data_IF_295640142985
#
_entry.id   IF_295640142985
#
_cell.length_a   1.000
_cell.length_b   1.000
_cell.length_c   1.000
_cell.angle_alpha   90.00
_cell.angle_beta   90.00
_cell.angle_gamma   90.00
#
_symmetry.space_group_name_H-M   'P 1'
#
loop_
_entity.id
_entity.type
_entity.pdbx_description
1 polymer ?
#
# COMPACT_ATOMS: atom_id res chain seq x y z
N UNK A 1 -19.30 -12.31 -45.06
CA UNK A 1 -20.24 -12.62 -44.42
C UNK A 1 -20.72 -12.07 -43.20
N UNK A 2 -22.15 -12.03 -43.02
CA UNK A 2 -22.50 -11.24 -42.23
C UNK A 2 -23.77 -11.44 -41.32
N UNK A 3 -23.10 -11.67 -39.57
CA UNK A 3 -24.29 -12.50 -38.86
C UNK A 3 -25.14 -11.13 -38.46
N UNK A 4 -26.37 -10.80 -38.49
CA UNK A 4 -27.07 -10.02 -38.14
C UNK A 4 -27.78 -10.90 -36.87
N UNK A 5 -27.61 -10.11 -35.29
CA UNK A 5 -27.90 -10.28 -34.05
C UNK A 5 -29.18 -10.00 -33.76
N UNK A 6 -30.15 -10.80 -33.88
CA UNK A 6 -31.54 -10.09 -33.41
C UNK A 6 -31.73 -9.73 -31.91
N UNK A 7 -31.64 -7.94 -31.52
CA UNK A 7 -31.86 -7.51 -30.00
C UNK A 7 -33.65 -7.86 -29.89
N UNK A 8 -34.35 -9.12 -28.40
CA UNK A 8 -35.66 -9.09 -28.55
C UNK A 8 -35.86 -8.09 -27.26
N UNK A 9 -36.37 -7.17 -27.40
CA UNK A 9 -36.98 -6.36 -26.56
C UNK A 9 -38.08 -7.05 -26.02
N UNK A 10 -38.17 -7.44 -24.73
CA UNK A 10 -38.92 -7.75 -23.66
C UNK A 10 -39.25 -6.64 -22.91
N UNK A 11 -41.05 -6.46 -22.77
CA UNK A 11 -41.76 -5.07 -22.79
C UNK A 11 -41.18 -5.21 -20.84
N UNK A 12 -40.54 -3.84 -20.85
CA UNK A 12 -40.79 -3.44 -19.28
C UNK A 12 -42.23 -3.01 -18.92
N UNK A 13 -42.72 -3.69 -17.83
CA UNK A 13 -43.81 -3.04 -17.17
C UNK A 13 -43.81 -1.72 -16.29
N UNK A 14 -44.47 -0.94 -16.21
CA UNK A 14 -45.08 0.33 -15.70
C UNK A 14 -45.04 -0.05 -14.37
N UNK A 15 -43.89 0.60 -13.57
CA UNK A 15 -44.18 0.27 -11.45
C UNK A 15 -44.41 2.11 -11.34
N UNK A 16 -45.74 2.58 -10.88
CA UNK A 16 -45.97 3.64 -10.44
C UNK A 16 -44.75 4.45 -9.55
N UNK A 17 -44.39 6.19 -9.93
CA UNK A 17 -43.42 6.56 -9.21
C UNK A 17 -44.06 6.66 -7.66
N UNK A 18 -42.95 6.17 -6.46
CA UNK A 18 -43.93 6.59 -4.99
C UNK A 18 -43.34 8.29 -4.23
N UNK A 19 -44.66 8.41 -4.00
CA UNK A 19 -44.38 10.03 -3.39
C UNK A 19 -43.36 10.69 -2.49
N UNK A 20 -42.20 10.00 -1.96
CA UNK A 20 -41.16 10.66 -1.97
C UNK A 20 -39.87 11.25 -2.56
N UNK A 21 -39.97 10.67 -3.98
CA UNK A 21 -38.93 11.18 -4.71
C UNK A 21 -39.21 12.71 -4.88
N UNK A 22 -40.60 13.19 -5.19
CA UNK A 22 -41.09 14.31 -4.99
C UNK A 22 -40.77 15.70 -4.47
N UNK A 23 -40.69 14.95 -3.25
CA UNK A 23 -40.32 15.52 -1.94
C UNK A 23 -39.00 16.02 -1.58
N UNK A 24 -37.90 15.12 -2.20
CA UNK A 24 -36.47 15.52 -2.13
C UNK A 24 -35.88 16.29 -3.78
N UNK A 25 -37.03 16.46 -4.34
CA UNK A 25 -36.90 17.36 -5.41
C UNK A 25 -36.70 18.98 -5.06
N UNK A 26 -38.12 19.04 -4.17
CA UNK A 26 -38.32 20.32 -3.74
C UNK A 26 -37.30 20.77 -2.28
N UNK A 27 -37.44 19.92 -1.62
CA UNK A 27 -36.20 20.47 -0.59
C UNK A 27 -34.85 20.78 -1.25
N UNK A 28 -34.50 19.91 -2.62
CA UNK A 28 -32.81 20.83 -3.38
C UNK A 28 -33.31 21.92 -3.49
N UNK A 29 -34.38 22.29 -4.13
CA UNK A 29 -34.18 23.71 -5.03
C UNK A 29 -34.65 24.53 -4.00
N UNK A 30 -35.71 24.56 -2.99
CA UNK A 30 -35.24 25.52 -1.70
C UNK A 30 -33.76 25.92 -1.50
N UNK A 31 -32.83 24.73 -0.92
CA UNK A 31 -31.93 24.71 -0.54
C UNK A 31 -31.06 25.40 -1.47
N UNK A 32 -31.32 25.28 -2.85
CA UNK A 32 -30.12 25.94 -3.63
C UNK A 32 -30.94 27.61 -3.89
N UNK A 33 -32.05 27.63 -3.87
CA UNK A 33 -32.32 29.47 -3.48
C UNK A 33 -32.28 30.03 -2.99
N UNK A 34 -32.05 29.21 -1.79
CA UNK A 34 -31.65 30.22 -0.05
C UNK A 34 -30.17 30.30 -0.19
N UNK A 35 -29.33 29.28 -0.66
CA UNK A 35 -27.73 29.33 -1.00
C UNK A 35 -27.20 30.42 -2.09
N UNK A 36 -28.08 30.90 -3.31
CA UNK A 36 -27.75 31.63 -4.10
C UNK A 36 -28.24 33.14 -3.76
N UNK A 37 -29.25 33.19 -2.81
CA UNK A 37 -29.58 34.31 -1.78
C UNK A 37 -28.85 34.93 -0.98
N UNK A 38 -28.15 33.82 -0.35
CA UNK A 38 -26.61 34.56 0.58
C UNK A 38 -25.47 34.91 0.04
N UNK A 39 -24.90 34.60 -1.32
CA UNK A 39 -24.34 35.06 -2.21
C UNK A 39 -24.66 36.19 -2.77
N UNK A 40 -25.58 36.87 -3.13
CA UNK A 40 -26.11 38.16 -3.57
C UNK A 40 -26.25 39.15 -2.25
N UNK A 41 -25.98 39.21 -1.19
CA UNK A 41 -25.90 39.57 -0.04
C UNK A 41 -24.63 40.11 0.12
N UNK A 42 -23.69 39.93 -0.27
CA UNK A 42 -22.55 40.30 -0.09
C UNK A 42 -21.96 41.49 -0.41
N UNK A 43 -21.90 42.79 0.21
CA UNK A 43 -21.36 43.66 0.12
C UNK A 43 -19.99 43.70 -0.77
N UNK A 44 -20.52 44.76 -2.53
CA UNK A 44 -19.29 44.80 -2.95
C UNK A 44 -18.51 45.64 -2.75
N UNK A 45 -17.36 45.62 -1.34
CA UNK A 45 -16.38 46.55 -1.61
C UNK A 45 -15.60 45.79 -1.31
N UNK A 46 -14.36 45.71 -2.31
CA UNK A 46 -13.13 45.29 -2.01
C UNK A 46 -12.29 45.33 -3.27
N UNK A 47 -12.34 46.23 -4.34
CA UNK A 47 -11.67 46.64 -5.16
C UNK A 47 -9.92 46.56 -4.46
N UNK A 48 -8.86 45.33 -4.08
CA UNK A 48 -7.84 45.81 -3.68
C UNK A 48 -6.96 45.94 -5.24
N UNK A 49 -6.56 47.03 -5.60
CA UNK A 49 -5.22 46.43 -6.21
C UNK A 49 -4.76 45.45 -6.46
N UNK A 50 -4.65 44.14 -6.98
CA UNK A 50 -3.63 42.77 -7.08
C UNK A 50 -2.23 43.85 -8.11
N UNK A 51 -1.66 44.54 -7.13
CA UNK A 51 -0.27 44.31 -7.88
C UNK A 51 0.48 42.79 -7.53
N UNK A 52 0.60 42.36 -8.86
CA UNK A 52 1.25 40.91 -8.98
C UNK A 52 2.28 40.58 -8.11
N UNK A 53 2.25 40.36 -7.60
CA UNK A 53 4.28 39.47 -6.64
C UNK A 53 3.79 38.38 -7.53
N UNK A 54 4.42 38.00 -8.50
CA UNK A 54 4.34 36.45 -9.21
C UNK A 54 5.61 36.20 -8.89
N UNK A 55 6.02 36.22 -7.36
CA UNK A 55 7.34 35.39 -7.20
C UNK A 55 6.52 34.17 -6.80
N UNK A 56 6.56 33.17 -7.42
CA UNK A 56 6.48 31.53 -7.61
C UNK A 56 7.92 31.52 -7.52
N UNK A 57 8.81 31.38 -6.25
CA UNK A 57 9.68 30.56 -6.52
C UNK A 57 9.44 29.07 -7.44
N UNK A 58 10.45 28.69 -8.43
CA UNK A 58 10.45 27.74 -9.04
C UNK A 58 10.04 26.14 -8.04
N UNK A 59 9.31 25.32 -8.21
CA UNK A 59 8.98 24.33 -8.06
C UNK A 59 9.68 23.21 -7.85
N UNK A 60 10.71 23.37 -6.87
CA UNK A 60 12.17 22.65 -6.72
C UNK A 60 12.21 21.14 -7.54
N UNK A 61 10.80 20.48 -7.36
CA UNK A 61 10.47 18.80 -8.08
C UNK A 61 10.01 19.13 -9.22
N UNK A 62 10.13 20.10 -10.34
CA UNK A 62 9.69 20.05 -11.56
C UNK A 62 11.29 20.05 -12.66
N UNK A 63 12.27 20.07 -11.89
CA UNK A 63 13.63 20.42 -12.31
C UNK A 63 14.19 18.83 -11.86
N UNK A 64 15.23 17.74 -12.80
CA UNK A 64 16.37 17.31 -12.48
C UNK A 64 17.48 18.30 -11.83
N UNK A 65 17.91 17.87 -10.38
CA UNK A 65 19.23 18.11 -10.03
C UNK A 65 20.78 17.10 -9.98
N UNK A 66 21.44 17.37 -10.77
CA UNK A 66 22.69 16.51 -10.87
C UNK A 66 22.96 16.12 -9.43
N UNK A 67 23.44 14.73 -9.43
CA UNK A 67 23.76 13.95 -7.94
C UNK A 67 22.22 13.89 -7.39
N UNK A 68 21.11 14.30 -7.51
CA UNK A 68 20.43 14.08 -6.48
C UNK A 68 18.81 13.52 -7.58
N UNK A 69 18.94 11.91 -7.06
CA UNK A 69 17.77 10.82 -7.97
C UNK A 69 16.62 11.33 -7.23
N UNK A 70 15.42 11.83 -7.57
CA UNK A 70 14.22 11.75 -7.35
C UNK A 70 13.36 10.78 -7.72
N UNK A 71 12.99 10.60 -6.66
CA UNK A 71 11.84 9.47 -6.40
C UNK A 71 10.27 9.22 -6.22
N UNK A 72 9.79 8.61 -6.80
CA UNK A 72 8.03 8.55 -6.98
C UNK A 72 7.86 7.91 -5.67
N UNK A 73 6.98 7.64 -4.90
CA UNK A 73 6.40 6.44 -3.67
C UNK A 73 5.21 7.18 -3.60
N UNK A 74 4.76 5.79 -4.43
CA UNK A 74 2.83 5.50 -4.03
C UNK A 74 2.82 4.80 -3.32
N UNK A 75 1.69 4.90 -2.53
CA UNK A 75 1.09 4.40 -1.64
C UNK A 75 2.13 4.91 -0.38
N UNK A 76 3.03 6.08 -0.27
CA UNK A 76 4.17 6.73 1.00
C UNK A 76 3.41 6.68 2.20
N UNK A 77 1.84 7.21 2.62
CA UNK A 77 1.52 7.34 3.34
C UNK A 77 1.44 5.88 4.13
N UNK A 78 1.15 5.00 3.84
CA UNK A 78 1.05 3.56 3.98
C UNK A 78 1.98 3.19 4.73
N UNK A 79 1.87 1.79 5.63
CA UNK A 79 2.90 1.33 6.54
C UNK A 79 4.12 1.33 5.82
N UNK A 80 4.52 0.26 4.53
CA UNK A 80 5.65 0.18 3.91
C UNK A 80 6.42 1.15 3.45
N UNK A 81 5.45 1.81 2.53
CA UNK A 81 5.57 2.91 2.06
C UNK A 81 6.37 4.24 2.17
N UNK A 82 5.81 4.67 3.97
CA UNK A 82 6.53 5.73 4.52
C UNK A 82 7.86 5.04 5.41
N UNK A 83 7.86 3.92 5.28
CA UNK A 83 9.64 3.59 5.81
C UNK A 83 10.18 3.42 4.35
N UNK A 84 9.85 3.31 3.11
CA UNK A 84 10.59 3.51 2.36
C UNK A 84 11.25 4.99 1.79
N UNK A 85 10.06 5.82 2.19
CA UNK A 85 10.30 7.44 1.96
C UNK A 85 11.59 7.40 2.99
N UNK A 86 11.27 7.11 4.24
CA UNK A 86 11.99 7.85 5.82
C UNK A 86 13.47 7.39 5.07
N UNK A 87 13.71 5.94 4.77
CA UNK A 87 15.06 5.00 4.13
C UNK A 87 15.55 6.10 3.10
N UNK A 88 14.84 6.33 2.08
CA UNK A 88 15.23 6.87 0.92
C UNK A 88 15.82 8.45 1.02
N UNK A 89 15.10 9.16 2.23
CA UNK A 89 15.31 10.37 2.59
C UNK A 89 16.85 10.19 3.74
N UNK A 90 16.80 9.44 4.49
CA UNK A 90 18.42 9.40 5.26
C UNK A 90 19.23 9.09 4.23
N UNK A 91 19.23 8.17 2.93
CA UNK A 91 19.92 8.02 1.90
C UNK A 91 20.19 9.13 0.92
N UNK A 92 19.61 10.29 1.16
CA UNK A 92 19.72 12.00 0.41
C UNK A 92 18.94 11.75 -0.46
N UNK A 93 17.91 11.02 -0.91
CA UNK A 93 17.00 10.76 -2.43
C UNK A 93 16.07 12.44 -2.09
N UNK A 94 15.59 12.89 -2.94
CA UNK A 94 14.72 13.66 -3.21
C UNK A 94 13.39 12.68 -3.40
N UNK A 95 12.30 13.08 -2.64
CA UNK A 95 11.15 11.86 -2.28
C UNK A 95 10.01 13.03 -2.31
N UNK A 96 8.97 12.25 -3.06
CA UNK A 96 7.41 12.78 -3.38
C UNK A 96 6.87 11.60 -3.42
N UNK A 97 5.48 12.01 -2.11
CA UNK A 97 4.63 10.47 -1.62
C UNK A 97 3.81 10.76 -2.30
N UNK A 98 2.98 10.13 -3.27
CA UNK A 98 1.26 9.78 -3.52
C UNK A 98 0.89 9.33 -2.53
N UNK A 99 -0.45 9.28 -2.42
CA UNK A 99 -1.53 8.52 -1.78
C UNK A 99 -2.43 9.41 -1.00
N UNK A 100 -3.83 8.43 -1.48
CA UNK A 100 -5.38 9.19 -1.45
C UNK A 100 -5.80 8.88 0.01
N UNK A 101 -4.88 8.51 1.20
CA UNK A 101 -5.23 8.00 2.78
C UNK A 101 -6.46 7.16 2.45
N UNK A 102 -6.79 6.48 2.07
CA UNK A 102 -7.78 5.54 1.74
C UNK A 102 -7.21 4.03 2.59
N UNK A 103 -5.75 4.19 2.66
CA UNK A 103 -5.33 3.15 3.95
C UNK A 103 -3.84 3.85 4.55
N UNK A 104 -3.73 4.87 3.78
CA UNK A 104 -2.43 5.02 4.16
C UNK A 104 -2.66 6.40 5.74
N UNK A 105 -1.52 6.90 6.29
CA UNK A 105 -1.95 7.48 7.80
C UNK A 105 -1.31 9.46 7.02
N UNK A 106 -1.85 10.04 7.37
CA UNK A 106 -1.17 11.19 7.11
C UNK A 106 -0.02 11.85 8.35
N UNK A 107 -0.37 11.02 9.48
CA UNK A 107 0.78 11.09 10.59
C UNK A 107 2.25 10.44 10.06
N UNK A 108 1.84 9.53 8.93
CA UNK A 108 3.30 9.46 9.06
C UNK A 108 4.18 10.32 8.49
N UNK A 109 3.44 10.63 7.30
CA UNK A 109 3.71 11.79 6.13
C UNK A 109 4.41 13.30 7.15
N UNK A 110 3.45 13.40 8.19
CA UNK A 110 4.03 14.09 8.93
C UNK A 110 5.11 14.16 9.98
N UNK A 111 5.44 13.01 10.36
CA UNK A 111 6.30 12.52 11.08
C UNK A 111 7.85 12.98 9.79
N UNK A 112 7.79 12.42 8.75
CA UNK A 112 8.77 12.80 7.43
C UNK A 112 9.01 14.24 7.01
N UNK A 113 7.98 14.99 7.35
CA UNK A 113 8.02 16.62 7.03
C UNK A 113 8.51 16.82 8.07
N UNK A 114 8.72 16.59 9.41
CA UNK A 114 9.39 17.36 10.58
C UNK A 114 10.58 16.85 10.83
N UNK A 115 10.96 15.50 10.48
CA UNK A 115 12.92 14.88 10.59
C UNK A 115 13.16 15.88 9.17
N UNK A 116 12.84 15.90 7.89
CA UNK A 116 13.28 16.27 6.60
C UNK A 116 12.48 18.12 6.28
N UNK A 117 13.12 18.70 7.27
CA UNK A 117 11.82 19.81 6.73
C UNK A 117 12.84 20.68 5.76
N UNK A 118 13.72 20.49 5.11
CA UNK A 118 14.40 21.10 4.22
C UNK A 118 13.65 21.23 2.67
N UNK A 119 12.99 22.55 2.17
CA UNK A 119 13.09 22.48 0.61
C UNK A 119 13.45 21.85 -0.12
N UNK A 120 12.44 21.36 -0.70
CA UNK A 120 12.97 20.25 -2.12
C UNK A 120 13.32 19.19 -1.26
N UNK A 121 13.03 18.51 -0.53
CA UNK A 121 13.54 17.18 0.09
C UNK A 121 12.42 16.50 -0.03
N UNK A 122 11.16 16.43 0.16
CA UNK A 122 10.00 15.90 0.81
C UNK A 122 8.72 16.06 0.32
N UNK A 123 8.04 15.98 -0.96
CA UNK A 123 6.98 16.47 -1.42
C UNK A 123 5.86 15.45 -1.11
N UNK A 124 4.40 15.79 -0.23
CA UNK A 124 3.55 15.10 -0.34
C UNK A 124 2.52 15.38 -1.21
N UNK A 125 1.74 14.76 -2.38
CA UNK A 125 0.39 14.72 -2.87
C UNK A 125 -0.98 14.23 -2.34
N UNK A 126 -1.78 14.69 -2.12
CA UNK A 126 -2.72 14.12 -2.34
C UNK A 126 -3.42 13.57 -3.54
N UNK A 127 -3.77 12.43 -3.98
CA UNK A 127 -4.47 11.83 -5.24
C UNK A 127 -4.57 10.43 -5.15
N UNK A 128 -5.39 10.28 -6.09
CA UNK A 128 -5.94 9.05 -6.28
C UNK A 128 -5.54 8.55 -7.70
N UNK A 129 -4.78 7.24 -7.58
CA UNK A 129 -4.23 6.71 -9.03
C UNK A 129 -4.64 6.29 -10.03
N UNK A 130 -6.24 6.12 -10.06
CA UNK A 130 -7.22 5.65 -10.39
C UNK A 130 -7.74 6.82 -11.15
N UNK A 131 -7.28 8.11 -11.10
CA UNK A 131 -7.72 9.31 -12.03
C UNK A 131 -6.50 9.62 -12.81
N UNK A 132 -6.79 9.28 -14.26
CA UNK A 132 -5.88 9.06 -15.19
C UNK A 132 -5.01 10.55 -15.08
N UNK A 133 -6.21 12.03 -14.90
CA UNK A 133 -5.82 13.34 -15.21
C UNK A 133 -4.81 13.30 -14.09
N UNK A 134 -5.20 13.18 -12.74
CA UNK A 134 -4.34 13.49 -11.57
C UNK A 134 -2.51 13.02 -11.60
N UNK A 135 -2.54 11.51 -12.61
CA UNK A 135 -1.46 10.56 -12.66
C UNK A 135 -0.82 12.07 -13.32
N UNK A 136 -1.19 12.07 -14.43
CA UNK A 136 -0.37 12.94 -15.77
C UNK A 136 -0.49 13.95 -15.19
N UNK A 137 -1.07 14.74 -14.61
CA UNK A 137 -0.43 16.05 -13.96
C UNK A 137 0.90 15.65 -13.21
N UNK A 138 0.97 14.58 -11.84
CA UNK A 138 1.95 14.38 -11.07
C UNK A 138 3.08 14.57 -11.48
N UNK A 139 2.98 13.64 -12.99
CA UNK A 139 4.22 13.30 -13.78
C UNK A 139 4.80 14.32 -14.50
N UNK A 140 3.69 15.30 -15.03
CA UNK A 140 4.29 16.46 -15.83
C UNK A 140 4.81 17.47 -15.19
N UNK A 141 4.28 17.85 -13.66
CA UNK A 141 4.40 18.86 -13.15
C UNK A 141 5.93 19.06 -11.98
N UNK A 142 6.28 17.08 -12.27
CA UNK A 142 7.63 16.53 -11.22
C UNK A 142 8.44 16.47 -12.28
N UNK A 143 9.71 16.18 -12.26
CA UNK A 143 10.60 15.43 -12.49
C UNK A 143 11.71 14.26 -12.04
N UNK A 144 10.56 13.26 -11.92
CA UNK A 144 11.07 11.19 -11.19
C UNK A 144 12.53 10.90 -12.44
N UNK A 145 13.17 10.77 -11.45
CA UNK A 145 14.09 9.66 -12.26
C UNK A 145 13.62 7.92 -11.63
N UNK A 146 13.01 7.60 -10.89
CA UNK A 146 12.67 6.39 -10.63
C UNK A 146 11.09 6.23 -9.68
N UNK A 147 10.21 5.17 -9.70
CA UNK A 147 9.08 5.04 -9.12
C UNK A 147 9.09 3.60 -7.91
N UNK A 148 8.51 4.34 -6.79
CA UNK A 148 8.78 2.92 -5.65
C UNK A 148 6.76 2.66 -6.03
N UNK A 149 6.35 1.26 -6.63
CA UNK A 149 5.01 1.61 -6.54
C UNK A 149 4.56 0.59 -5.29
N UNK A 150 3.80 1.19 -3.86
CA UNK A 150 3.56 0.51 -2.77
C UNK A 150 1.92 0.65 -3.15
N UNK A 151 1.61 1.20 -3.55
CA UNK A 151 0.17 1.72 -3.63
C UNK A 151 -1.25 1.02 -3.93
N UNK A 152 -1.28 0.05 -3.23
CA UNK A 152 -2.44 -1.07 -3.33
C UNK A 152 -3.46 -1.44 -2.06
N UNK A 153 -4.76 -1.87 -2.07
CA UNK A 153 -5.24 -2.84 -1.30
C UNK A 153 -4.86 -3.98 -1.00
N UNK A 154 -4.05 -4.22 -0.07
CA UNK A 154 -3.56 -5.41 0.26
C UNK A 154 -4.11 -6.95 1.38
N UNK A 155 -5.60 -7.13 1.36
CA UNK A 155 -6.25 -7.57 2.40
C UNK A 155 -6.96 -8.76 1.96
N UNK A 156 -6.35 -9.99 1.97
CA UNK A 156 -6.62 -11.18 1.06
C UNK A 156 -8.36 -11.57 1.36
N UNK A 157 -8.88 -11.59 2.47
CA UNK A 157 -10.10 -12.17 2.82
C UNK A 157 -11.43 -10.74 2.35
N UNK A 158 -10.81 -9.40 2.39
CA UNK A 158 -11.32 -8.39 1.62
C UNK A 158 -11.58 -8.30 0.36
N UNK A 159 -10.71 -8.94 -0.10
CA UNK A 159 -10.55 -9.16 -1.94
C UNK A 159 -11.53 -10.49 -2.31
N UNK A 160 -12.10 -10.97 -1.43
CA UNK A 160 -12.66 -12.22 -2.04
C UNK A 160 -13.87 -11.23 -1.62
N UNK A 161 -14.42 -10.89 -1.45
CA UNK A 161 -15.71 -9.98 -0.81
C UNK A 161 -16.04 -8.86 -1.92
N UNK A 162 -14.83 -8.16 -2.29
CA UNK A 162 -15.16 -6.74 -3.40
C UNK A 162 -13.96 -7.41 -4.47
N UNK A 163 -13.78 -7.92 -5.31
CA UNK A 163 -12.88 -8.80 -6.14
C UNK A 163 -12.91 -7.15 -7.24
N UNK A 164 -13.81 -6.74 -8.05
CA UNK A 164 -13.61 -5.62 -8.49
C UNK A 164 -12.95 -4.38 -8.26
N UNK A 165 -12.90 -3.90 -6.99
CA UNK A 165 -12.18 -2.58 -5.69
C UNK A 165 -10.85 -3.14 -6.18
N UNK A 166 -10.26 -4.51 -6.07
CA UNK A 166 -8.83 -5.48 -5.96
C UNK A 166 -8.21 -4.70 -7.45
N UNK A 167 -9.38 -5.35 -8.23
CA UNK A 167 -8.62 -5.36 -9.88
C UNK A 167 -8.42 -3.65 -10.43
N UNK A 168 -9.29 -2.69 -10.14
CA UNK A 168 -9.18 -1.24 -10.17
C UNK A 168 -8.22 -0.73 -9.58
N UNK A 169 -7.98 -0.72 -8.51
CA UNK A 169 -7.13 -0.71 -7.43
C UNK A 169 -5.38 -0.58 -7.57
N UNK A 170 -5.31 -2.02 -7.77
CA UNK A 170 -3.84 -2.52 -7.84
C UNK A 170 -3.79 -2.79 -9.75
N UNK A 171 -4.54 -3.39 -10.90
CA UNK A 171 -3.77 -3.59 -12.45
C UNK A 171 -4.57 -2.51 -12.59
N UNK A 172 -5.42 -1.89 -12.62
CA UNK A 172 -6.31 -0.53 -13.37
C UNK A 172 -5.17 0.50 -12.94
N UNK A 173 -4.68 0.54 -12.06
CA UNK A 173 -3.84 1.70 -11.23
C UNK A 173 -2.80 1.59 -12.01
N UNK A 174 -1.88 0.42 -11.60
CA UNK A 174 -0.51 0.22 -11.94
C UNK A 174 -0.38 0.65 -13.62
N UNK A 175 -1.48 0.20 -14.01
CA UNK A 175 -1.19 0.41 -15.89
C UNK A 175 -1.24 1.93 -16.30
N UNK A 176 -1.92 2.83 -15.37
CA UNK A 176 -1.95 4.16 -15.11
C UNK A 176 -0.76 5.15 -15.09
N UNK A 177 -0.22 4.19 -13.97
CA UNK A 177 1.38 4.67 -13.53
C UNK A 177 2.49 4.43 -14.50
N UNK A 178 1.99 2.98 -15.10
CA UNK A 178 3.21 2.61 -16.67
C UNK A 178 2.84 3.53 -17.82
N UNK A 179 1.67 4.18 -18.17
CA UNK A 179 1.37 5.09 -18.98
C UNK A 179 2.28 6.43 -19.09
N UNK A 180 1.64 6.68 -17.90
CA UNK A 180 2.56 7.69 -17.62
C UNK A 180 3.79 7.71 -17.09
N UNK A 181 4.99 6.88 -16.13
CA UNK A 181 6.34 6.90 -16.67
C UNK A 181 6.70 6.66 -17.96
N UNK A 182 6.13 5.60 -18.70
CA UNK A 182 6.50 6.07 -20.55
C UNK A 182 6.34 7.47 -20.96
N UNK A 183 5.20 8.19 -20.78
CA UNK A 183 4.75 9.34 -21.51
C UNK A 183 5.77 10.35 -21.01
N UNK A 184 6.32 10.46 -20.18
CA UNK A 184 7.14 10.97 -18.77
C UNK A 184 8.62 10.79 -19.01
N UNK A 185 9.59 9.79 -19.83
CA UNK A 185 10.73 8.91 -20.09
C UNK A 185 11.02 8.65 -18.90
N UNK A 186 10.26 8.09 -17.17
CA UNK A 186 10.68 7.32 -16.09
C UNK A 186 10.68 5.95 -16.50
N UNK A 187 12.51 5.41 -16.64
CA UNK A 187 12.73 4.63 -17.04
C UNK A 187 12.66 3.30 -15.73
N UNK A 188 12.78 3.49 -14.68
CA UNK A 188 13.07 2.63 -13.43
C UNK A 188 11.68 2.48 -12.50
N UNK A 189 11.30 1.33 -12.25
CA UNK A 189 10.18 0.73 -12.09
C UNK A 189 10.68 -0.31 -10.51
N UNK A 190 10.42 0.01 -9.54
CA UNK A 190 10.41 -0.42 -8.42
C UNK A 190 8.88 -1.43 -8.04
N UNK A 191 8.58 -2.25 -8.11
CA UNK A 191 6.94 -2.80 -7.80
C UNK A 191 6.88 -3.59 -6.72
N UNK A 192 6.41 -3.32 -5.76
CA UNK A 192 5.71 -4.24 -4.72
C UNK A 192 4.83 -4.74 -4.86
N UNK A 193 4.98 -6.34 -5.08
CA UNK A 193 4.42 -7.83 -5.54
C UNK A 193 4.35 -8.44 -4.02
N UNK A 194 3.38 -9.20 -4.34
CA UNK A 194 3.78 -10.32 -3.09
C UNK A 194 3.56 -11.93 -3.39
N UNK A 195 4.04 -12.85 -2.60
CA UNK A 195 3.52 -14.02 -2.26
C UNK A 195 2.24 -15.18 -2.53
N UNK A 196 1.32 -13.73 -2.76
CA UNK A 196 -0.36 -14.27 -3.05
C UNK A 196 -0.09 -14.54 -4.26
N UNK A 197 0.17 -14.20 -5.66
CA UNK A 197 0.55 -14.45 -7.15
C UNK A 197 0.93 -16.00 -7.14
N UNK A 198 1.69 -16.64 -6.16
CA UNK A 198 2.03 -18.11 -6.25
C UNK A 198 0.91 -19.00 -5.57
N UNK A 199 -0.19 -18.52 -5.15
CA UNK A 199 -1.19 -19.55 -4.54
C UNK A 199 -0.78 -20.32 -3.71
N UNK A 200 -1.13 -22.11 -3.88
CA UNK A 200 -1.26 -22.91 -3.14
C UNK A 200 0.55 -24.32 -4.61
N UNK A 201 1.36 -23.48 -4.38
CA UNK A 201 2.29 -24.32 -4.53
C UNK A 201 2.53 -25.73 -4.21
N UNK A 202 3.18 -27.13 -4.88
CA UNK A 202 2.76 -28.84 -4.43
C UNK A 202 4.16 -28.42 -4.30
N UNK A 203 5.36 -27.34 -4.34
CA UNK A 203 6.31 -27.90 -3.70
C UNK A 203 6.97 -26.50 -2.71
N UNK A 204 7.58 -26.84 -2.16
CA UNK A 204 8.51 -25.23 -1.33
C UNK A 204 9.67 -25.96 -1.09
N UNK A 205 10.43 -25.02 -0.47
CA UNK A 205 10.10 -23.31 -0.90
C UNK A 205 9.93 -22.93 -2.14
N UNK A 206 9.39 -21.72 -2.09
CA UNK A 206 8.85 -21.08 -3.45
C UNK A 206 10.33 -20.56 -4.01
N UNK A 207 10.53 -20.71 -5.09
CA UNK A 207 11.13 -19.75 -6.02
C UNK A 207 10.63 -18.63 -6.78
N UNK A 208 11.34 -17.90 -7.33
CA UNK A 208 11.22 -16.78 -9.09
C UNK A 208 10.67 -17.79 -10.24
N UNK A 209 11.44 -19.03 -10.15
CA UNK A 209 10.65 -20.07 -11.23
C UNK A 209 9.51 -20.89 -10.74
N UNK A 210 8.75 -21.16 -9.84
CA UNK A 210 7.33 -21.49 -8.91
C UNK A 210 6.42 -21.11 -9.72
N UNK A 211 5.73 -21.82 -10.29
CA UNK A 211 4.17 -21.01 -11.19
C UNK A 211 3.76 -20.37 -10.06
N UNK A 212 3.16 -19.19 -10.83
CA UNK A 212 2.14 -18.28 -10.36
C UNK A 212 0.90 -18.90 -10.81
N UNK A 213 -0.06 -19.60 -9.88
CA UNK A 213 -1.64 -19.67 -9.73
C UNK A 213 -2.13 -18.98 -8.73
N UNK A 214 -2.42 -17.63 -8.93
CA UNK A 214 -3.23 -17.01 -7.74
C UNK A 214 -4.66 -17.34 -7.67
N UNK A 215 -4.63 -17.78 -6.48
CA UNK A 215 -6.30 -18.50 -6.12
C UNK A 215 -7.66 -17.24 -5.48
N UNK A 216 -6.86 -16.41 -4.93
CA UNK A 216 -7.98 -15.04 -4.73
C UNK A 216 -7.47 -13.72 -5.58
N UNK A 217 -8.36 -13.23 -5.58
CA UNK A 217 -8.45 -11.70 -6.29
C UNK A 217 -7.28 -10.68 -6.29
N UNK A 218 -6.73 -10.63 -4.78
CA UNK A 218 -5.42 -9.76 -4.27
C UNK A 218 -4.54 -10.19 -5.53
N UNK A 219 -4.22 -11.53 -5.43
CA UNK A 219 -3.24 -11.76 -5.92
C UNK A 219 -3.35 -12.66 -7.41
N UNK A 220 -4.43 -12.49 -7.75
CA UNK A 220 -4.62 -12.58 -9.15
C UNK A 220 -4.18 -10.75 -10.01
N UNK A 221 -4.78 -9.60 -8.98
CA UNK A 221 -4.90 -8.53 -9.43
C UNK A 221 -3.04 -7.77 -9.34
N UNK A 222 -2.50 -8.25 -8.80
CA UNK A 222 -1.12 -8.36 -8.54
C UNK A 222 -0.32 -9.04 -9.66
N UNK A 223 -0.54 -10.37 -9.82
CA UNK A 223 -0.07 -11.34 -11.28
C UNK A 223 -0.22 -10.42 -12.20
N UNK A 224 -1.83 -10.30 -12.59
CA UNK A 224 -2.00 -9.30 -13.91
C UNK A 224 -1.08 -8.36 -13.94
N UNK A 225 -0.72 -7.40 -13.28
CA UNK A 225 0.27 -6.10 -13.35
C UNK A 225 1.06 -6.45 -13.08
N UNK A 226 1.81 -7.69 -12.76
CA UNK A 226 3.13 -8.08 -12.81
C UNK A 226 3.05 -8.35 -14.70
N UNK A 227 2.43 -9.32 -15.31
CA UNK A 227 2.45 -9.34 -16.50
C UNK A 227 2.57 -7.87 -17.04
N UNK A 228 1.59 -7.40 -16.93
CA UNK A 228 1.21 -5.87 -17.80
C UNK A 228 2.39 -5.35 -17.90
N UNK A 229 3.31 -4.83 -16.28
CA UNK A 229 4.65 -4.10 -16.15
C UNK A 229 6.20 -5.35 -17.06
N UNK A 230 5.99 -6.78 -16.95
CA UNK A 230 6.62 -7.92 -17.91
C UNK A 230 6.98 -7.27 -19.46
N UNK A 231 4.92 -7.49 -19.93
CA UNK A 231 5.74 -7.19 -21.06
C UNK A 231 5.51 -6.11 -21.81
N UNK A 232 5.51 -4.67 -20.84
CA UNK A 232 5.64 -3.88 -21.70
C UNK A 232 7.05 -2.98 -20.97
N UNK A 233 8.01 -4.21 -20.03
CA UNK A 233 9.58 -3.76 -19.84
C UNK A 233 10.61 -4.48 -21.06
N UNK A 234 9.53 -5.75 -21.75
CA UNK A 234 9.88 -6.24 -22.78
C UNK A 234 10.70 -5.54 -24.09
N UNK A 235 9.40 -4.75 -24.34
CA UNK A 235 9.68 -3.61 -25.52
C UNK A 235 10.25 -2.18 -25.45
N UNK A 236 10.63 -1.92 -24.18
CA UNK A 236 11.04 -0.85 -23.74
C UNK A 236 12.33 -0.72 -23.14
N UNK A 237 13.00 0.25 -22.93
CA UNK A 237 13.88 0.96 -21.81
C UNK A 237 14.04 0.68 -20.94
N UNK A 238 12.79 0.38 -20.45
CA UNK A 238 12.30 0.40 -18.77
C UNK A 238 13.24 -0.92 -17.94
N UNK A 239 13.76 -0.33 -16.88
CA UNK A 239 14.34 -1.19 -15.63
C UNK A 239 13.50 -1.54 -15.01
N UNK A 240 13.01 -2.67 -14.69
CA UNK A 240 12.14 -2.87 -13.78
C UNK A 240 13.02 -4.10 -12.45
N UNK A 241 12.15 -3.63 -11.36
CA UNK A 241 12.53 -5.08 -10.26
C UNK A 241 11.08 -5.00 -9.59
N UNK A 242 10.81 -6.54 -9.24
CA UNK A 242 9.67 -6.85 -8.84
C UNK A 242 10.29 -7.13 -7.73
N UNK A 243 9.53 -6.91 -6.38
CA UNK A 243 9.67 -7.74 -4.90
C UNK A 243 9.08 -8.67 -4.40
N UNK A 244 8.47 -10.13 -4.57
CA UNK A 244 7.61 -10.81 -4.00
C UNK A 244 8.14 -10.81 -2.17
N UNK A 245 7.05 -10.43 -1.42
CA UNK A 245 7.14 -10.82 -0.14
C UNK A 245 6.24 -11.41 0.45
N UNK A 246 6.45 -11.40 1.42
CA UNK A 246 5.11 -12.23 2.52
C UNK A 246 4.83 -11.40 3.58
N UNK A 247 4.88 -12.29 5.00
CA UNK A 247 4.17 -11.05 5.85
C UNK A 247 5.31 -10.17 6.41
N UNK A 248 4.98 -8.58 6.32
CA UNK A 248 5.66 -7.94 6.59
C UNK A 248 5.29 -7.68 8.22
N UNK A 249 6.57 -7.51 9.31
CA UNK A 249 6.45 -7.26 10.44
C UNK A 249 7.47 -6.00 10.65
N UNK A 250 7.30 -5.78 11.88
CA UNK A 250 8.70 -4.74 12.57
C UNK A 250 7.94 -2.92 12.57
N UNK A 251 9.17 -2.36 12.77
CA UNK A 251 8.62 -0.76 13.02
C UNK A 251 10.01 0.01 12.51
N UNK A 252 9.99 1.07 12.81
CA UNK A 252 11.78 2.08 12.80
C UNK A 252 12.44 1.27 13.95
N UNK A 253 13.76 1.31 13.78
CA UNK A 253 14.11 0.92 14.98
C UNK A 253 14.62 2.17 15.89
N UNK A 254 14.84 3.39 15.43
CA UNK A 254 14.63 4.73 16.05
C UNK A 254 13.03 4.83 16.56
N UNK A 255 11.81 4.56 16.22
CA UNK A 255 11.08 4.63 16.89
C UNK A 255 9.75 6.00 16.15
N UNK A 256 10.25 6.02 14.85
CA UNK A 256 9.64 7.60 13.95
C UNK A 256 8.91 6.98 13.49
N UNK A 257 8.88 5.75 12.88
CA UNK A 257 7.50 4.86 12.13
C UNK A 257 7.22 3.62 12.70
N UNK A 258 5.83 3.30 12.07
CA UNK A 258 5.57 2.21 13.01
C UNK A 258 4.34 1.71 12.45
N UNK A 259 3.37 0.55 12.33
CA UNK A 259 2.38 0.52 11.76
C UNK A 259 0.80 0.91 12.88
N UNK A 260 0.11 1.90 11.92
CA UNK A 260 -0.93 2.27 12.37
C UNK A 260 -1.95 2.18 11.85
N UNK A 261 -2.52 1.42 11.31
CA UNK A 261 -3.73 1.11 10.84
C UNK A 261 -4.92 2.18 11.93
N UNK A 262 -5.84 2.62 10.84
CA UNK A 262 -7.12 3.19 11.28
C UNK A 262 -7.94 2.60 11.66
N UNK A 263 -8.72 2.71 13.01
CA UNK A 263 -9.62 1.47 14.31
C UNK A 263 -10.68 0.96 12.93
N UNK A 264 -10.88 1.56 12.29
CA UNK A 264 -11.98 0.77 11.34
C UNK A 264 -10.97 -0.42 10.30
N UNK A 265 -10.23 -0.39 10.18
CA UNK A 265 -9.02 -1.57 9.69
C UNK A 265 -8.80 -2.38 10.32
N UNK A 266 -8.64 -1.91 11.41
CA UNK A 266 -7.65 -3.16 12.28
C UNK A 266 -8.22 -5.01 12.69
N UNK A 267 -9.33 -4.89 12.49
CA UNK A 267 -10.11 -6.37 11.87
C UNK A 267 -9.16 -6.99 10.64
N UNK A 268 -9.12 -6.29 9.69
CA UNK A 268 -8.14 -6.47 8.34
C UNK A 268 -6.67 -6.46 8.59
N UNK A 269 -6.20 -6.60 10.22
CA UNK A 269 -5.01 -6.29 10.33
C UNK A 269 -4.15 -7.51 10.33
N UNK A 270 -2.33 -7.55 9.85
CA UNK A 270 -1.70 -8.46 10.36
C UNK A 270 -1.76 -8.97 11.54
N UNK A 271 -1.49 -10.06 11.93
CA UNK A 271 -1.09 -11.13 12.72
C UNK A 271 -0.67 -10.57 13.94
N UNK A 272 0.88 -9.36 13.46
CA UNK A 272 1.66 -8.81 14.64
C UNK A 272 0.69 -7.64 15.24
N UNK A 273 -0.35 -6.95 14.22
CA UNK A 273 -1.11 -5.89 14.95
C UNK A 273 -2.03 -6.24 15.63
N UNK A 274 -2.37 -7.64 15.19
CA UNK A 274 -4.05 -8.19 16.27
C UNK A 274 -2.84 -8.35 17.95
N UNK A 275 -1.82 -9.19 17.29
CA UNK A 275 -1.45 -9.71 18.82
C UNK A 275 -1.39 -8.16 19.61
N UNK A 276 -0.81 -7.72 19.42
CA UNK A 276 -0.46 -5.77 20.04
C UNK A 276 -2.17 -5.59 20.74
N UNK A 277 -2.45 -5.62 19.44
CA UNK A 277 -4.34 -5.10 20.36
C UNK A 277 -4.50 -6.19 21.30
N UNK A 278 -4.31 -7.23 21.24
CA UNK A 278 -4.59 -8.31 22.16
C UNK A 278 -4.08 -8.11 23.36
N UNK A 279 -2.49 -7.88 23.48
CA UNK A 279 -1.61 -7.58 24.76
C UNK A 279 -1.98 -6.03 25.09
N UNK A 280 -2.73 -5.38 24.84
CA UNK A 280 -3.12 -3.89 24.87
C UNK A 280 -4.43 -4.09 25.60
N UNK A 281 -4.89 -5.01 25.16
CA UNK A 281 -6.64 -5.61 25.43
C UNK A 281 -7.48 -4.51 25.20
N UNK A 282 -7.20 -4.37 23.63
CA UNK A 282 -7.97 -3.63 22.60
C UNK A 282 -9.18 -4.70 22.40
N UNK A 283 -8.27 -5.56 22.07
CA UNK A 283 -9.64 -6.96 21.81
C UNK A 283 -9.41 -7.89 22.75
N UNK A 284 -10.15 -8.86 22.86
CA UNK A 284 -10.26 -9.85 24.41
C UNK A 284 -9.14 -10.81 23.83
N UNK A 285 -9.00 -11.15 23.17
CA UNK A 285 -7.74 -12.16 22.65
C UNK A 285 -7.40 -12.32 21.17
N UNK A 286 -6.77 -12.95 20.91
CA UNK A 286 -6.51 -13.51 19.35
C UNK A 286 -6.88 -14.86 19.06
N UNK A 287 -7.52 -14.71 17.81
CA UNK A 287 -7.88 -15.70 17.10
C UNK A 287 -7.03 -16.40 15.96
N UNK A 288 -6.57 -17.59 16.28
CA UNK A 288 -5.72 -18.72 15.34
C UNK A 288 -6.59 -19.13 14.78
N UNK A 289 -6.28 -19.34 13.43
CA UNK A 289 -7.55 -20.25 12.49
C UNK A 289 -6.77 -21.53 11.84
N UNK A 290 -7.22 -22.55 12.35
CA UNK A 290 -6.79 -23.98 11.72
C UNK A 290 -5.44 -24.32 12.82
N UNK A 291 -6.06 -25.61 13.40
CA UNK A 291 -4.89 -25.99 14.15
C UNK A 291 -4.80 -27.63 13.82
N UNK A 292 -5.27 -28.36 12.69
CA UNK A 292 -5.31 -29.63 11.81
C UNK A 292 -4.50 -29.59 10.40
N UNK A 293 -3.57 -28.60 11.00
CA UNK A 293 -2.53 -28.19 9.19
C UNK A 293 -1.59 -29.68 9.52
N UNK A 294 -1.23 -30.55 8.81
CA UNK A 294 0.15 -31.28 8.78
C UNK A 294 1.41 -30.58 8.80
N UNK A 295 1.73 -30.08 10.19
CA UNK A 295 2.76 -29.66 10.71
C UNK A 295 3.19 -29.61 11.81
N UNK A 296 4.49 -29.57 12.39
CA UNK A 296 4.39 -29.87 13.63
C UNK A 296 3.91 -29.57 15.05
N UNK A 297 2.84 -28.32 14.66
CA UNK A 297 2.20 -27.97 16.12
C UNK A 297 0.57 -27.89 15.47
N UNK A 298 0.15 -28.36 14.27
CA UNK A 298 -1.36 -28.26 13.29
C UNK A 298 -1.07 -26.69 12.91
N UNK A 299 -0.39 -26.19 13.13
CA UNK A 299 -0.92 -24.18 12.83
C UNK A 299 -0.42 -23.97 11.56
N UNK A 300 -0.63 -23.09 10.60
CA UNK A 300 0.04 -23.01 9.66
C UNK A 300 1.38 -22.38 9.67
N UNK A 301 2.63 -22.54 8.70
CA UNK A 301 3.93 -22.49 8.15
C UNK A 301 3.79 -20.83 7.81
N UNK A 302 4.10 -19.99 7.85
CA UNK A 302 4.44 -18.22 6.80
C UNK A 302 5.72 -18.20 7.38
N UNK A 303 6.09 -17.46 6.35
CA UNK A 303 7.64 -16.36 6.06
C UNK A 303 6.83 -14.57 6.30
N UNK A 304 7.70 -14.11 7.28
CA UNK A 304 8.21 -13.20 7.79
C UNK A 304 9.13 -12.03 7.34
N UNK A 305 9.21 -10.89 7.19
CA UNK A 305 10.31 -9.71 6.89
C UNK A 305 10.09 -8.78 7.52
N UNK A 306 11.39 -7.98 8.31
CA UNK A 306 11.22 -6.61 9.16
C UNK A 306 11.17 -5.95 7.93
N UNK A 307 10.01 -4.87 8.22
CA UNK A 307 9.96 -3.38 7.38
C UNK A 307 11.12 -2.96 6.78
N UNK A 308 12.40 -2.91 7.54
CA UNK A 308 13.42 -1.79 7.43
C UNK A 308 14.58 -2.72 6.83
N UNK A 309 14.17 -4.29 6.60
CA UNK A 309 14.39 -5.13 5.89
C UNK A 309 14.20 -5.56 4.39
N UNK A 310 13.15 -5.21 4.65
CA UNK A 310 12.38 -5.30 2.92
C UNK A 310 12.45 -3.70 2.14
N UNK A 311 12.11 -2.77 2.74
CA UNK A 311 13.11 -1.52 2.18
C UNK A 311 13.97 -1.50 2.08
N UNK A 312 15.07 -1.83 2.86
CA UNK A 312 16.85 -1.79 2.48
C UNK A 312 16.92 -2.20 0.91
N UNK A 313 15.98 -3.92 0.60
CA UNK A 313 15.94 -4.74 -0.48
C UNK A 313 15.44 -3.58 -1.06
N UNK A 314 14.10 -3.10 -1.41
CA UNK A 314 14.20 -2.03 -2.29
C UNK A 314 14.82 -0.92 -2.48
N UNK A 315 15.00 -0.42 -1.85
CA UNK A 315 16.44 0.84 -2.17
C UNK A 315 17.23 0.08 -2.93
N UNK A 316 17.89 -0.93 -2.29
CA UNK A 316 19.25 -1.14 -2.99
C UNK A 316 18.51 -1.41 -4.57
N UNK A 317 17.88 -2.07 -4.88
CA UNK A 317 17.52 -2.44 -6.29
C UNK A 317 17.18 -1.49 -7.07
N UNK A 318 16.88 -0.29 -6.44
CA UNK A 318 17.33 1.39 -7.50
C UNK A 318 18.35 1.51 -8.09
N UNK A 319 19.56 0.94 -7.72
CA UNK A 319 20.93 0.67 -7.94
C UNK A 319 20.92 -0.48 -9.26
N UNK A 320 19.94 -1.25 -9.49
CA UNK A 320 19.91 -2.48 -10.34
C UNK A 320 18.79 -2.30 -11.41
N UNK A 321 18.97 -3.04 -12.94
CA UNK A 321 17.83 -3.40 -13.35
C UNK A 321 17.46 -4.40 -13.76
N UNK A 322 16.47 -4.51 -14.14
CA UNK A 322 15.85 -5.62 -14.77
C UNK A 322 15.55 -7.28 -14.06
N UNK A 323 15.00 -7.42 -13.28
CA UNK A 323 15.16 -8.86 -12.04
C UNK A 323 13.78 -8.63 -11.47
N UNK A 324 12.99 -10.03 -11.43
CA UNK A 324 12.13 -10.53 -9.94
C UNK A 324 12.91 -10.87 -9.65
N UNK A 325 12.59 -10.43 -8.22
CA UNK A 325 13.18 -11.10 -6.56
C UNK A 325 11.72 -11.70 -5.67
N UNK A 326 12.21 -12.51 -5.32
CA UNK A 326 11.46 -13.13 -3.87
C UNK A 326 12.56 -12.63 -2.87
N UNK A 327 11.99 -12.12 -1.97
CA UNK A 327 12.55 -11.48 -0.58
C UNK A 327 11.69 -12.02 0.99
N UNK A 328 11.96 -13.01 1.47
CA UNK A 328 11.74 -13.29 2.64
C UNK A 328 13.09 -13.70 3.56
N UNK A 329 12.76 -14.15 5.03
CA UNK A 329 13.97 -14.27 5.92
C UNK A 329 14.05 -14.98 7.09
N UNK A 330 12.50 -15.23 7.52
CA UNK A 330 11.86 -15.38 8.26
C UNK A 330 10.97 -16.46 8.76
N UNK A 331 11.20 -17.41 9.15
CA UNK A 331 10.11 -18.96 9.23
C UNK A 331 9.70 -19.29 10.55
N UNK A 332 8.34 -19.23 10.44
CA UNK A 332 7.59 -19.43 11.98
C UNK A 332 6.35 -20.35 12.11
N UNK A 333 5.96 -21.03 12.22
CA UNK A 333 4.49 -21.85 12.98
C UNK A 333 3.58 -20.37 13.44
N UNK A 334 2.72 -20.83 13.13
CA UNK A 334 1.62 -19.30 13.76
C UNK A 334 1.40 -19.48 15.53
N UNK A 335 1.61 -20.33 16.05
CA UNK A 335 1.84 -20.86 17.47
C UNK A 335 3.31 -20.60 17.37
N UNK A 336 4.44 -20.62 17.11
CA UNK A 336 5.90 -20.30 17.43
C UNK A 336 5.65 -18.47 17.54
N UNK A 337 4.93 -18.34 16.17
CA UNK A 337 4.57 -16.50 16.37
C UNK A 337 3.75 -15.99 17.28
N UNK A 338 3.11 -16.60 17.85
CA UNK A 338 2.55 -15.99 18.73
C UNK A 338 2.82 -15.98 20.37
N UNK A 339 3.44 -17.42 20.35
CA UNK A 339 4.70 -17.45 21.31
C UNK A 339 5.72 -16.38 21.68
N UNK A 340 6.62 -16.08 20.28
CA UNK A 340 7.24 -14.71 20.16
C UNK A 340 6.77 -13.78 20.56
N UNK A 341 5.66 -12.85 20.54
CA UNK A 341 4.75 -12.21 20.42
C UNK A 341 4.43 -12.03 22.19
N UNK A 342 4.43 -12.62 22.63
CA UNK A 342 3.94 -13.12 24.15
C UNK A 342 5.29 -12.78 25.05
N UNK A 343 6.93 -13.11 24.77
CA UNK A 343 8.12 -12.69 24.81
C UNK A 343 7.90 -11.58 24.31
N UNK A 344 7.77 -11.11 23.19
CA UNK A 344 8.42 -9.92 22.99
C UNK A 344 7.34 -8.50 24.15
N UNK A 345 6.08 -9.18 24.34
CA UNK A 345 5.26 -7.44 24.95
C UNK A 345 5.59 -8.06 26.50
N UNK A 346 5.52 -9.28 27.18
CA UNK A 346 5.39 -9.92 28.31
C UNK A 346 4.10 -9.84 28.95
N UNK A 347 3.47 -10.36 27.92
CA UNK A 347 1.97 -10.38 28.20
C UNK A 347 1.10 -11.69 27.81
N UNK A 348 0.62 -12.61 28.46
CA UNK A 348 0.10 -13.23 28.30
C UNK A 348 -1.36 -13.57 27.68
N UNK A 349 -0.78 -12.98 25.98
CA UNK A 349 -2.37 -13.10 25.01
C UNK A 349 -3.27 -14.18 25.22
N UNK A 350 -4.11 -14.00 25.53
CA UNK A 350 -5.32 -15.40 25.43
C UNK A 350 -5.24 -15.49 23.71
N UNK A 351 -5.36 -17.04 23.48
CA UNK A 351 -5.77 -17.47 22.45
C UNK A 351 -7.14 -18.24 22.04
N UNK A 352 -8.08 -18.05 21.41
CA UNK A 352 -9.24 -18.73 20.75
C UNK A 352 -8.38 -19.52 19.34
N UNK A 353 -8.47 -20.59 19.34
CA UNK A 353 -8.35 -21.31 18.30
C UNK A 353 -9.51 -22.11 17.33
N UNK A 354 -10.13 -21.43 16.46
CA UNK A 354 -10.93 -21.92 15.18
C UNK A 354 -10.68 -22.54 14.40
N UNK A 355 -11.66 -23.28 13.61
CA UNK A 355 -11.37 -24.13 11.55
C UNK A 355 -11.07 -22.91 11.16
N UNK A 356 -9.80 -24.11 9.98
CA UNK A 356 -9.35 -23.07 8.98
C UNK A 356 -10.22 -21.86 8.44
N UNK A 357 -9.89 -20.92 7.53
CA UNK A 357 -10.48 -20.28 6.49
C UNK A 357 -10.13 -20.89 5.38
N UNK A 358 -11.58 -20.95 4.26
CA UNK A 358 -11.07 -21.27 3.17
C UNK A 358 -10.09 -20.41 2.14
N UNK A 359 -9.20 -21.25 1.39
CA UNK A 359 -7.78 -20.67 0.80
C UNK A 359 -6.67 -20.85 1.73
N UNK A 360 -7.02 -20.80 3.12
CA UNK A 360 -5.62 -21.04 3.71
C UNK A 360 -4.39 -22.01 3.39
N UNK A 361 -2.83 -22.04 3.30
CA UNK A 361 -2.26 -23.41 3.39
C UNK A 361 -1.86 -23.73 4.33
N UNK A 362 -1.18 -25.06 4.49
CA UNK A 362 -0.61 -25.52 5.45
C UNK A 362 0.76 -24.67 5.66
N UNK A 363 1.31 -24.65 4.47
CA UNK A 363 2.99 -24.24 4.57
C UNK A 363 3.22 -23.12 3.22
N UNK A 364 3.44 -21.97 3.64
CA UNK A 364 3.57 -20.75 2.38
C UNK A 364 5.26 -20.20 2.78
N UNK A 365 6.28 -20.45 2.52
CA UNK A 365 7.70 -19.59 2.46
C UNK A 365 8.59 -19.99 1.44
N UNK A 366 9.47 -19.32 1.07
CA UNK A 366 10.52 -18.69 0.42
C UNK A 366 11.64 -19.27 0.06
N UNK A 367 12.77 -19.61 -0.53
CA UNK A 367 14.31 -19.65 -0.79
C UNK A 367 14.64 -18.54 -1.18
N UNK A 368 15.33 -17.37 -0.48
CA UNK A 368 15.53 -16.35 -0.76
C UNK A 368 17.26 -15.94 -1.50
N UNK A 369 17.66 -17.40 -1.46
CA UNK A 369 18.81 -17.41 -1.93
C UNK A 369 19.38 -16.59 -3.50
N UNK A 370 18.15 -16.27 -4.14
CA UNK A 370 18.22 -15.46 -5.77
C UNK A 370 18.25 -13.85 -5.17
N UNK A 371 18.05 -13.68 -4.21
CA UNK A 371 18.11 -11.91 -3.81
C UNK A 371 19.41 -11.82 -3.06
N UNK A 372 19.67 -12.65 -2.43
CA UNK A 372 21.22 -12.47 -1.64
C UNK A 372 22.13 -12.44 -2.72
N UNK A 373 22.62 -13.88 -3.70
CA UNK A 373 23.67 -13.30 -4.88
C UNK A 373 23.20 -12.37 -5.45
N UNK A 374 22.26 -11.80 -5.99
CA UNK A 374 21.64 -10.55 -6.79
C UNK A 374 22.18 -9.59 -6.48
N UNK A 375 21.70 -9.26 -5.00
CA UNK A 375 21.20 -7.90 -4.33
C UNK A 375 22.66 -7.55 -3.25
N UNK A 376 23.12 -8.93 -3.30
CA UNK A 376 24.03 -9.05 -2.06
C UNK A 376 23.37 -8.53 -0.82
N UNK A 377 22.06 -9.39 -0.34
CA UNK A 377 20.99 -8.53 0.52
C UNK A 377 20.67 -9.75 1.22
N UNK A 378 21.20 -9.53 2.60
CA UNK A 378 20.48 -10.33 3.43
C UNK A 378 19.79 -10.09 4.94
N UNK A 379 18.75 -10.42 5.45
CA UNK A 379 17.84 -9.74 6.51
C UNK A 379 18.71 -9.56 7.74
N UNK A 380 18.21 -8.65 8.23
CA UNK A 380 19.76 -8.50 9.50
C UNK A 380 18.89 -8.54 11.08
N UNK A 381 17.37 -8.44 10.67
CA UNK A 381 16.35 -8.65 12.31
C UNK A 381 15.89 -9.80 12.34
N UNK A 382 16.04 -10.53 13.24
CA UNK A 382 15.10 -11.60 13.51
C UNK A 382 14.06 -11.72 13.75
N UNK A 383 12.96 -12.58 14.07
CA UNK A 383 11.51 -12.54 14.10
C UNK A 383 11.74 -11.72 15.39
N UNK A 384 12.13 -12.00 16.91
CA UNK A 384 12.22 -11.62 18.23
C UNK A 384 12.95 -10.17 18.12
N UNK A 385 13.59 -9.99 17.29
CA UNK A 385 13.78 -8.30 17.60
C UNK A 385 12.87 -7.57 16.54
N UNK A 386 12.50 -8.10 15.48
CA UNK A 386 11.18 -7.30 15.10
C UNK A 386 10.23 -6.56 15.81
N UNK A 387 9.87 -7.80 16.28
CA UNK A 387 8.31 -8.01 17.44
C UNK A 387 8.80 -7.17 18.48
N UNK A 388 10.31 -7.01 19.29
CA UNK A 388 10.49 -6.14 20.13
C UNK A 388 10.27 -4.86 19.68
N UNK A 389 10.71 -4.64 18.46
CA UNK A 389 10.93 -2.87 17.78
C UNK A 389 9.56 -2.40 17.74
N UNK A 390 8.49 -3.04 16.98
CA UNK A 390 7.28 -3.17 17.07
C UNK A 390 7.05 -2.87 17.72
N UNK A 391 6.37 -3.40 19.48
CA UNK A 391 6.12 -3.47 20.26
C UNK A 391 6.45 -2.30 21.21
N UNK A 392 7.94 -2.14 21.06
CA UNK A 392 8.07 -0.19 21.75
C UNK A 392 7.04 0.96 21.08
N UNK A 393 7.42 0.55 19.44
CA UNK A 393 6.72 1.80 18.81
C UNK A 393 5.18 1.87 19.54
N UNK A 394 4.14 0.57 19.44
CA UNK A 394 3.29 0.44 19.79
C UNK A 394 3.03 1.14 21.17
N UNK A 395 3.26 0.58 22.23
CA UNK A 395 3.75 1.62 23.52
C UNK A 395 3.93 2.89 23.28
N UNK A 396 4.61 3.25 22.86
CA UNK A 396 5.21 4.48 22.68
C UNK A 396 4.19 5.55 21.85
N UNK A 397 3.39 4.97 21.44
CA UNK A 397 2.06 5.70 19.98
C UNK A 397 0.54 5.25 20.50
N UNK A 398 0.31 4.67 21.34
CA UNK A 398 -0.74 4.13 21.80
C UNK A 398 -2.29 4.53 21.06
N UNK A 399 -2.22 5.81 20.53
CA UNK A 399 -3.20 6.31 19.32
C UNK A 399 -2.47 6.40 17.91
N UNK A 400 -1.49 5.25 17.61
CA UNK A 400 -1.02 5.39 16.42
C UNK A 400 0.22 7.00 16.52
N UNK A 401 -0.54 7.18 15.05
CA UNK A 401 0.58 8.82 14.68
C UNK A 401 -0.66 10.05 15.53
N UNK A 402 -1.80 9.98 16.16
CA UNK A 402 -2.45 10.94 16.86
C UNK A 402 -3.73 11.03 16.39
N UNK A 403 -4.73 11.56 16.95
CA UNK A 403 -6.09 11.96 15.26
C UNK A 403 -5.33 12.81 14.90
N UNK A 404 -5.46 12.70 13.51
CA UNK A 404 -5.52 13.95 12.29
C UNK A 404 -6.76 14.40 12.62
N UNK A 405 -7.13 15.91 13.02
CA UNK A 405 -8.27 16.05 12.67
C UNK A 405 -8.16 16.63 11.35
N UNK A 406 -9.16 16.17 10.54
CA UNK A 406 -9.18 16.22 9.63
C UNK A 406 -8.57 17.70 8.79
N UNK A 407 -8.51 17.22 7.30
CA UNK A 407 -7.96 18.37 6.56
C UNK A 407 -8.81 20.07 6.95
N UNK A 408 -7.99 20.64 7.48
CA UNK A 408 -8.11 22.22 8.16
C UNK A 408 -8.12 22.60 6.49
#
# INVERSE_FOLDING_TARGET
MVVSVFLRLRSLTYVPAQPWILQLQNEGAVFLANFLQLLSSLPSALSCSSSRLNSSSPNMFSYREAGVTHVLVTGGAGYIGSHAALRLLKDSYRVTIVDNLSRGNIGAVRVLQKLFPEPGRLQFIYADLGDAKAVNKIFSENAFDAVMHFAAVAYVGESTLEPLRYYHNITSNTLLVLEAMAAHNVKTLIYSSTCATYGEPEKMPITEETTQVPINPYGKAKKMAEDIILDFSKNSDMGVMILRYFNVIGSDPEGKLGEAPRPELREQGRISGACFDAARGIIPGLKVRGTDYETADGTCVRDYIDVTDLVDAHVKALAMHNLERLGSTMLALEKEFVEACKKATGVDIKVEYLSRRPGDYAKVYSDPSKVRQELNWTARYTLQESLQIAWRWQKSHLNGYGLSNAMG
#
